data_IF_097707107269
#
_entry.id   IF_097707107269
#
_cell.length_a   1.000
_cell.length_b   1.000
_cell.length_c   1.000
_cell.angle_alpha   90.00
_cell.angle_beta   90.00
_cell.angle_gamma   90.00
#
_symmetry.space_group_name_H-M   'P 1'
#
loop_
_entity.id
_entity.type
_entity.pdbx_description
1 polymer ?
#
# COMPACT_ATOMS: atom_id res chain seq x y z
N UNK A 1 2.05 -23.27 -3.23
CA UNK A 1 2.32 -21.67 -2.87
C UNK A 1 2.42 -20.83 -4.58
N UNK A 2 1.46 -20.04 -4.70
CA UNK A 2 1.68 -19.32 -5.51
C UNK A 2 2.44 -18.27 -5.49
N UNK A 3 3.85 -18.76 -6.17
CA UNK A 3 4.68 -17.43 -5.94
C UNK A 3 3.88 -16.24 -6.76
N UNK A 4 4.73 -15.65 -6.90
CA UNK A 4 4.76 -13.93 -7.80
C UNK A 4 5.00 -14.28 -8.77
N UNK A 5 4.17 -13.93 -9.72
CA UNK A 5 4.60 -13.79 -11.55
C UNK A 5 4.28 -13.13 -12.29
N UNK A 6 4.42 -13.00 -13.26
CA UNK A 6 4.75 -11.84 -14.17
C UNK A 6 3.59 -11.32 -14.87
N UNK A 7 2.30 -12.37 -14.54
CA UNK A 7 0.99 -11.76 -14.92
C UNK A 7 0.59 -10.43 -13.92
N UNK A 8 1.08 -10.97 -12.73
CA UNK A 8 0.45 -10.07 -11.45
C UNK A 8 1.42 -8.82 -11.14
N UNK A 9 2.81 -8.69 -11.93
CA UNK A 9 3.63 -7.73 -12.02
C UNK A 9 2.96 -6.97 -13.41
N UNK A 10 2.81 -7.72 -14.68
CA UNK A 10 2.21 -7.08 -15.78
C UNK A 10 0.81 -6.24 -14.61
N UNK A 11 -0.50 -6.61 -14.21
CA UNK A 11 -1.47 -6.29 -13.93
C UNK A 11 -1.30 -4.93 -12.90
N UNK A 12 -0.37 -5.04 -11.94
CA UNK A 12 -0.11 -3.43 -11.40
C UNK A 12 0.54 -2.56 -12.13
N UNK A 13 1.45 -2.72 -13.15
CA UNK A 13 2.14 -2.41 -14.32
C UNK A 13 1.09 -1.30 -14.69
N UNK A 14 0.10 -2.19 -15.69
CA UNK A 14 -1.20 -1.46 -16.53
C UNK A 14 -1.80 -0.55 -15.77
N UNK A 15 -2.62 -1.18 -14.55
CA UNK A 15 -2.76 -0.47 -13.64
C UNK A 15 -2.52 1.31 -13.53
N UNK A 16 -1.09 1.16 -13.02
CA UNK A 16 -0.14 2.61 -13.01
C UNK A 16 -0.34 3.13 -13.90
N UNK A 17 0.10 2.61 -14.85
CA UNK A 17 0.17 3.27 -16.46
C UNK A 17 -1.40 4.07 -16.73
N UNK A 18 -2.30 3.24 -16.94
CA UNK A 18 -3.74 4.10 -17.14
C UNK A 18 -4.06 4.85 -16.07
N UNK A 19 -3.86 4.66 -14.74
CA UNK A 19 -4.49 5.55 -13.43
C UNK A 19 -3.27 7.22 -13.94
N UNK A 20 -2.16 7.09 -13.92
CA UNK A 20 -0.84 8.19 -14.37
C UNK A 20 -1.56 9.04 -15.48
N UNK A 21 -2.30 8.32 -16.99
CA UNK A 21 -2.87 8.75 -18.11
C UNK A 21 -3.93 9.66 -17.65
N UNK A 22 -4.94 8.69 -16.75
CA UNK A 22 -6.17 9.26 -16.53
C UNK A 22 -6.17 10.81 -15.57
N UNK A 23 -5.29 10.89 -14.32
CA UNK A 23 -4.70 11.82 -13.77
C UNK A 23 -4.12 12.85 -14.88
N UNK A 24 -3.48 12.54 -15.84
CA UNK A 24 -2.74 13.62 -16.38
C UNK A 24 -4.40 14.53 -17.62
N UNK A 25 -4.75 13.23 -18.09
CA UNK A 25 -5.65 14.23 -18.55
C UNK A 25 -7.18 15.64 -17.86
N UNK A 26 -7.32 14.55 -16.70
CA UNK A 26 -8.07 15.30 -15.62
C UNK A 26 -7.46 16.85 -15.17
N UNK A 27 -5.87 16.59 -14.82
CA UNK A 27 -5.15 17.76 -14.22
C UNK A 27 -4.99 19.00 -15.39
N UNK A 28 -5.11 18.26 -16.53
CA UNK A 28 -4.58 19.18 -17.72
C UNK A 28 -5.32 19.19 -18.85
N UNK A 29 -6.64 19.34 -18.97
CA UNK A 29 -6.92 19.07 -20.15
C UNK A 29 -6.58 19.61 -21.30
N UNK A 30 -6.17 20.82 -21.34
CA UNK A 30 -6.06 21.47 -22.32
C UNK A 30 -4.57 21.89 -22.81
N UNK A 31 -3.69 21.72 -22.13
CA UNK A 31 -2.32 22.02 -22.19
C UNK A 31 -0.95 21.59 -22.05
N UNK A 32 -0.12 21.03 -22.95
CA UNK A 32 0.92 20.08 -22.62
C UNK A 32 2.10 21.09 -21.52
N UNK A 33 1.54 21.52 -20.26
CA UNK A 33 2.38 22.32 -19.44
C UNK A 33 3.38 21.70 -19.21
N UNK A 34 5.10 21.75 -19.29
CA UNK A 34 5.97 21.12 -19.40
C UNK A 34 6.61 20.71 -18.25
N UNK A 35 6.30 21.08 -16.84
CA UNK A 35 6.34 20.89 -16.04
C UNK A 35 5.72 19.54 -14.92
N UNK A 36 3.97 19.58 -15.32
CA UNK A 36 3.59 18.71 -15.13
C UNK A 36 3.83 17.11 -16.03
N UNK A 37 3.81 17.38 -17.37
CA UNK A 37 4.53 16.18 -17.89
C UNK A 37 5.78 15.83 -17.98
N UNK A 38 6.22 16.48 -16.85
CA UNK A 38 7.75 16.17 -16.13
C UNK A 38 7.66 15.00 -15.21
N UNK A 39 6.60 16.17 -14.16
CA UNK A 39 6.06 14.98 -13.21
C UNK A 39 6.07 13.73 -13.38
N UNK A 40 5.09 13.92 -14.77
CA UNK A 40 3.76 12.73 -15.04
C UNK A 40 5.28 11.09 -15.21
N UNK A 41 6.22 11.60 -15.95
CA UNK A 41 7.23 11.55 -16.89
C UNK A 41 7.85 10.38 -15.92
N UNK A 42 8.00 11.53 -14.99
CA UNK A 42 8.92 10.57 -13.58
C UNK A 42 8.66 9.36 -12.53
N UNK A 43 7.12 9.92 -12.42
CA UNK A 43 6.08 8.98 -11.96
C UNK A 43 6.33 7.23 -12.66
N UNK A 44 5.83 7.44 -14.25
CA UNK A 44 6.04 6.54 -14.89
C UNK A 44 7.13 5.85 -15.00
N UNK A 45 8.13 6.64 -14.89
CA UNK A 45 9.57 5.87 -15.24
C UNK A 45 10.14 5.13 -14.64
N UNK A 46 9.49 5.80 -13.12
CA UNK A 46 9.71 4.83 -11.41
C UNK A 46 8.76 3.80 -11.55
N UNK A 47 7.57 3.39 -12.11
CA UNK A 47 6.60 2.60 -12.22
C UNK A 47 7.35 1.21 -13.48
N UNK A 48 7.74 2.14 -14.52
CA UNK A 48 8.41 0.87 -15.57
C UNK A 48 9.53 0.43 -15.23
N UNK A 49 10.53 0.96 -14.33
CA UNK A 49 11.54 0.29 -13.86
C UNK A 49 11.36 -0.13 -12.63
N UNK A 50 10.33 -0.31 -11.65
CA UNK A 50 10.32 -1.12 -10.83
C UNK A 50 9.46 -2.61 -11.33
N UNK A 51 8.79 -2.20 -12.35
CA UNK A 51 8.57 -3.27 -13.50
C UNK A 51 9.42 -4.50 -14.04
N UNK A 52 10.41 -3.73 -14.70
CA UNK A 52 10.97 -4.18 -15.29
C UNK A 52 12.04 -5.09 -14.31
N UNK A 53 12.48 -4.40 -13.41
CA UNK A 53 13.39 -5.30 -12.40
C UNK A 53 12.42 -6.40 -11.58
N UNK A 54 11.70 -6.04 -11.12
CA UNK A 54 10.63 -7.28 -11.22
C UNK A 54 10.91 -8.29 -11.83
N UNK A 55 10.84 -8.01 -13.14
CA UNK A 55 10.68 -9.09 -14.16
C UNK A 55 11.78 -9.65 -14.43
N UNK A 56 12.91 -8.57 -14.23
CA UNK A 56 14.17 -9.31 -14.47
C UNK A 56 14.42 -10.47 -13.31
N UNK A 57 14.59 -10.03 -12.07
CA UNK A 57 14.03 -10.67 -10.86
C UNK A 57 13.46 -11.96 -10.70
N UNK A 58 12.07 -12.32 -11.23
CA UNK A 58 11.36 -13.37 -11.70
C UNK A 58 12.41 -14.22 -12.53
N UNK A 59 12.78 -13.77 -13.91
CA UNK A 59 13.57 -14.31 -14.76
C UNK A 59 14.93 -15.06 -14.14
N UNK A 60 15.23 -14.68 -13.24
CA UNK A 60 16.35 -15.23 -12.26
C UNK A 60 16.56 -16.01 -11.43
N UNK A 61 15.09 -16.08 -11.32
CA UNK A 61 14.73 -16.96 -9.95
C UNK A 61 15.15 -16.30 -8.14
N UNK A 62 15.30 -14.86 -8.44
CA UNK A 62 15.22 -14.16 -6.97
C UNK A 62 14.19 -13.69 -6.28
N UNK A 63 13.37 -14.72 -5.90
CA UNK A 63 11.91 -14.59 -5.55
C UNK A 63 12.19 -13.37 -4.54
N UNK A 64 13.04 -13.21 -3.34
CA UNK A 64 13.22 -11.76 -2.50
C UNK A 64 13.47 -10.59 -3.45
N UNK A 65 14.31 -10.48 -4.15
CA UNK A 65 14.24 -9.25 -5.21
C UNK A 65 12.89 -8.80 -5.93
N UNK A 66 12.09 -10.24 -6.11
CA UNK A 66 10.49 -9.72 -7.03
C UNK A 66 9.27 -9.81 -5.81
N UNK A 67 9.82 -9.51 -4.84
CA UNK A 67 9.04 -9.44 -4.25
C UNK A 67 9.21 -7.71 -3.74
N UNK A 68 10.42 -7.74 -3.39
CA UNK A 68 10.63 -6.05 -3.10
C UNK A 68 10.47 -5.31 -4.32
N UNK A 69 10.40 -5.51 -5.45
CA UNK A 69 9.91 -4.93 -6.47
C UNK A 69 8.76 -4.83 -6.57
N UNK A 70 7.50 -5.92 -6.34
CA UNK A 70 6.43 -5.72 -6.02
C UNK A 70 6.00 -4.97 -5.07
N UNK A 71 6.91 -4.98 -4.28
CA UNK A 71 6.14 -3.82 -3.43
C UNK A 71 6.53 -2.30 -3.74
N UNK A 72 7.51 -2.31 -4.59
CA UNK A 72 7.53 -1.05 -5.20
C UNK A 72 6.48 -0.34 -5.77
N UNK A 73 6.02 -1.17 -6.69
CA UNK A 73 4.43 -1.30 -7.52
C UNK A 73 3.65 -0.64 -6.47
N UNK A 74 3.45 -1.18 -5.64
CA UNK A 74 2.13 -1.43 -4.89
C UNK A 74 2.02 -0.14 -4.26
N UNK A 75 3.63 0.41 -3.47
CA UNK A 75 3.71 1.84 -3.06
C UNK A 75 3.23 2.82 -3.80
N UNK A 76 3.85 2.67 -5.62
CA UNK A 76 3.37 3.62 -6.50
C UNK A 76 1.84 3.90 -6.65
N UNK A 77 1.57 2.62 -6.50
CA UNK A 77 -0.35 2.29 -6.91
C UNK A 77 -1.09 2.98 -5.75
N UNK A 78 -0.51 2.87 -4.29
CA UNK A 78 -1.57 3.45 -3.29
C UNK A 78 -2.27 4.50 -2.84
N UNK A 79 -1.82 5.21 -4.01
CA UNK A 79 -2.59 6.86 -4.11
C UNK A 79 -4.26 6.49 -4.75
N UNK A 80 -4.81 4.99 -5.46
CA UNK A 80 -5.40 4.50 -6.55
C UNK A 80 -5.98 2.95 -5.21
N UNK A 81 -5.54 2.84 -4.03
CA UNK A 81 -6.17 2.18 -3.26
C UNK A 81 -7.79 1.47 -3.35
N UNK A 82 -8.67 2.65 -3.68
CA UNK A 82 -10.14 2.71 -3.42
C UNK A 82 -10.75 2.46 -4.79
N UNK A 83 -9.96 2.43 -5.86
CA UNK A 83 -10.01 2.25 -6.98
C UNK A 83 -10.52 0.82 -7.54
N UNK A 84 -11.84 0.81 -8.59
CA UNK A 84 -12.47 -0.53 -8.41
C UNK A 84 -11.63 -1.79 -9.16
N UNK A 85 -10.33 -1.33 -10.07
CA UNK A 85 -9.85 -1.97 -10.87
C UNK A 85 -8.48 -1.84 -9.72
N UNK A 86 -8.28 -1.78 -8.88
CA UNK A 86 -6.83 -2.01 -7.66
C UNK A 86 -6.47 -3.26 -7.84
N UNK A 87 -5.25 -3.80 -8.72
CA UNK A 87 -5.01 -5.09 -8.77
C UNK A 87 -5.27 -6.33 -7.56
N UNK A 88 -5.30 -5.93 -6.71
CA UNK A 88 -5.34 -6.64 -5.10
C UNK A 88 -6.52 -6.87 -4.43
N UNK A 89 -6.94 -8.06 -4.43
CA UNK A 89 -8.14 -8.71 -3.89
C UNK A 89 -8.15 -7.86 -2.75
N UNK A 90 -9.06 -7.34 -1.95
CA UNK A 90 -9.62 -6.34 -1.08
C UNK A 90 -10.54 -7.48 -0.17
N UNK A 91 -10.00 -7.71 0.88
CA UNK A 91 -10.94 -8.66 1.77
C UNK A 91 -12.25 -8.23 1.88
N UNK A 92 -13.05 -9.91 1.78
CA UNK A 92 -14.22 -8.96 2.47
C UNK A 92 -14.66 -10.15 3.68
N UNK A 93 -13.53 -9.92 4.61
CA UNK A 93 -12.61 -10.88 5.92
C UNK A 93 -13.35 -12.20 5.75
N UNK A 94 -12.88 -13.04 4.89
CA UNK A 94 -12.20 -14.21 5.01
C UNK A 94 -10.99 -14.98 4.18
N UNK A 95 -10.51 -13.23 3.88
CA UNK A 95 -9.09 -13.51 3.32
C UNK A 95 -8.30 -13.86 4.36
N UNK A 96 -7.51 -15.07 3.80
CA UNK A 96 -6.66 -15.90 5.23
C UNK A 96 -5.22 -14.84 4.87
N UNK A 97 -4.35 -14.39 5.76
CA UNK A 97 -3.05 -13.62 5.85
C UNK A 97 -2.18 -14.81 5.21
N UNK A 98 -1.26 -13.72 4.03
CA UNK A 98 -0.43 -14.40 3.64
C UNK A 98 1.09 -15.17 3.98
N UNK A 99 1.29 -14.32 5.29
CA UNK A 99 2.66 -14.80 5.69
C UNK A 99 2.37 -16.13 7.01
N UNK A 100 3.30 -16.78 7.16
CA UNK A 100 3.63 -17.97 8.15
C UNK A 100 4.10 -17.58 9.35
N UNK A 101 3.20 -18.53 10.26
CA UNK A 101 3.82 -17.40 11.67
C UNK A 101 5.70 -17.91 11.70
N UNK A 102 6.43 -16.56 12.20
CA UNK A 102 7.70 -16.83 12.05
C UNK A 102 8.19 -18.39 12.92
N UNK A 103 7.92 -18.29 14.20
CA UNK A 103 8.31 -19.33 14.96
C UNK A 103 7.39 -21.40 14.75
N UNK A 104 6.68 -20.92 13.80
CA UNK A 104 6.09 -22.91 13.63
C UNK A 104 6.09 -23.03 11.36
N UNK A 105 6.30 -22.03 11.21
CA UNK A 105 6.08 -21.87 9.96
C UNK A 105 4.34 -22.33 9.36
N UNK A 106 3.52 -22.43 10.60
CA UNK A 106 2.36 -22.62 10.07
C UNK A 106 1.49 -21.39 9.34
N UNK A 107 0.72 -21.83 8.21
CA UNK A 107 -0.35 -20.52 8.15
C UNK A 107 -0.89 -19.95 9.13
N UNK A 108 -0.85 -18.25 9.07
CA UNK A 108 -1.51 -17.44 10.28
C UNK A 108 -2.97 -17.89 10.04
N UNK A 109 -3.51 -17.76 11.30
CA UNK A 109 -5.01 -18.10 11.30
C UNK A 109 -5.56 -17.26 11.12
N UNK A 110 -5.00 -15.68 11.27
CA UNK A 110 -5.69 -14.80 11.25
C UNK A 110 -6.16 -13.99 9.93
N UNK A 111 -7.67 -13.94 10.01
CA UNK A 111 -8.17 -13.37 8.56
C UNK A 111 -8.00 -11.69 8.63
N UNK A 112 -7.79 -11.56 7.23
CA UNK A 112 -7.64 -9.52 6.74
C UNK A 112 -8.91 -9.55 7.03
N UNK A 113 -9.25 -8.32 7.82
CA UNK A 113 -10.48 -7.45 7.96
C UNK A 113 -11.07 -7.16 6.33
N UNK A 114 -12.31 -6.93 6.61
CA UNK A 114 -13.06 -6.78 5.58
C UNK A 114 -12.43 -4.99 5.15
N UNK A 115 -12.33 -5.31 3.97
CA UNK A 115 -12.09 -3.84 3.39
C UNK A 115 -10.32 -3.38 3.26
N UNK A 116 -9.40 -3.92 3.67
CA UNK A 116 -8.05 -4.33 3.79
C UNK A 116 -7.61 -5.74 2.63
N UNK A 117 -6.75 -4.93 1.80
CA UNK A 117 -6.01 -5.89 1.01
C UNK A 117 -4.70 -7.02 1.57
N UNK A 118 -4.31 -7.66 0.99
CA UNK A 118 -3.42 -8.94 1.77
C UNK A 118 -2.29 -8.23 2.19
N UNK A 119 -1.85 -7.33 1.19
CA UNK A 119 -0.47 -6.40 1.86
C UNK A 119 -0.49 -5.74 3.04
N UNK A 120 -2.07 -5.20 3.45
CA UNK A 120 -2.33 -4.23 4.90
C UNK A 120 -2.68 -4.94 6.00
N UNK A 121 -3.36 -6.34 5.48
CA UNK A 121 -4.44 -7.04 6.55
C UNK A 121 -2.71 -8.02 7.06
N UNK A 122 -1.44 -8.24 6.05
CA UNK A 122 -0.73 -8.90 7.04
C UNK A 122 0.05 -8.07 8.49
N UNK A 123 -0.46 -9.24 9.77
CA UNK A 123 -0.04 -8.86 10.91
C UNK A 123 0.64 -9.86 11.27
N UNK A 124 2.09 -9.77 10.87
CA UNK A 124 3.16 -10.65 11.67
C UNK A 124 2.78 -10.13 13.54
N UNK A 125 2.25 -11.50 14.33
CA UNK A 125 2.19 -10.81 15.63
C UNK A 125 3.38 -10.07 16.14
N UNK A 126 2.46 -9.03 17.21
CA UNK A 126 3.63 -8.34 17.86
C UNK A 126 3.14 -7.06 16.88
N UNK A 127 2.36 -6.20 17.43
CA UNK A 127 1.84 -4.67 17.24
C UNK A 127 2.59 -4.09 16.03
N UNK A 128 1.34 -3.43 15.06
CA UNK A 128 1.03 -2.86 13.54
C UNK A 128 1.83 -1.72 14.14
N UNK A 129 2.80 -1.19 13.41
CA UNK A 129 3.12 0.48 13.51
C UNK A 129 3.09 0.37 11.99
N UNK A 130 2.57 1.32 11.15
CA UNK A 130 2.70 1.69 9.94
C UNK A 130 4.00 2.85 9.54
N UNK A 131 5.12 2.30 8.48
CA UNK A 131 5.50 3.70 8.42
C UNK A 131 4.98 5.48 8.34
N UNK A 132 3.87 5.15 8.40
CA UNK A 132 3.55 6.24 8.68
C UNK A 132 2.50 6.66 10.10
N UNK A 133 2.24 5.88 10.80
CA UNK A 133 2.30 5.06 12.40
C UNK A 133 3.91 6.21 12.93
N UNK A 134 4.80 5.63 12.19
CA UNK A 134 5.88 5.61 13.17
C UNK A 134 6.33 7.50 12.54
N UNK A 135 6.08 7.62 11.17
CA UNK A 135 6.11 9.06 11.24
C UNK A 135 5.24 10.38 11.64
N UNK A 136 4.10 9.84 12.31
CA UNK A 136 3.30 10.71 12.76
C UNK A 136 3.58 10.42 14.63
N UNK A 137 3.92 9.15 14.67
CA UNK A 137 4.95 9.39 16.06
C UNK A 137 6.43 9.74 16.29
N UNK A 138 6.69 9.88 15.46
CA UNK A 138 8.12 10.67 15.37
C UNK A 138 7.81 12.18 15.40
N UNK A 139 6.44 12.42 14.78
CA UNK A 139 6.06 13.94 15.05
C UNK A 139 5.42 14.18 15.92
N UNK A 140 5.36 13.21 16.95
CA UNK A 140 4.76 13.38 18.36
C UNK A 140 2.90 13.19 18.20
N UNK A 141 1.88 12.89 17.13
CA UNK A 141 0.50 12.75 16.68
C UNK A 141 -0.07 12.10 18.05
N UNK A 142 -1.02 12.52 18.51
CA UNK A 142 -2.04 11.94 19.27
C UNK A 142 -3.16 10.94 18.26
N UNK A 143 -3.51 9.99 19.06
CA UNK A 143 -4.16 8.82 18.51
C UNK A 143 -5.22 7.75 19.50
N UNK A 144 -5.93 7.51 19.52
CA UNK A 144 -6.59 6.36 20.35
C UNK A 144 -6.06 5.02 20.55
N UNK A 145 -5.57 4.91 21.84
CA UNK A 145 -4.35 3.64 21.67
C UNK A 145 -5.46 2.04 21.10
N UNK A 146 -6.60 2.49 21.70
CA UNK A 146 -8.10 1.46 22.00
C UNK A 146 -8.01 0.82 20.13
N UNK A 147 -8.11 1.70 19.46
CA UNK A 147 -8.69 1.24 17.92
C UNK A 147 -7.62 1.13 17.51
N UNK A 148 -5.98 1.25 17.73
CA UNK A 148 -4.87 0.93 17.88
C UNK A 148 -5.00 -0.15 17.50
N UNK A 149 -4.97 -1.00 18.88
CA UNK A 149 -5.18 -2.36 18.98
C UNK A 149 -6.08 -3.22 18.39
N UNK A 150 -7.33 -2.18 17.88
CA UNK A 150 -8.88 -3.31 17.51
C UNK A 150 -8.06 -3.49 16.09
N UNK A 151 -7.28 -3.12 15.43
CA UNK A 151 -6.74 -3.03 13.49
C UNK A 151 -8.04 -2.21 12.79
N UNK A 152 -8.42 -1.24 13.62
CA UNK A 152 -9.46 -0.86 12.84
C UNK A 152 -8.83 0.99 11.92
N UNK A 153 -8.73 1.72 11.57
CA UNK A 153 -8.47 3.26 11.15
C UNK A 153 -9.19 4.08 12.22
N UNK A 154 -7.92 4.80 13.04
CA UNK A 154 -7.55 5.52 13.86
C UNK A 154 -7.44 7.02 14.09
N UNK A 155 -8.58 7.60 14.03
CA UNK A 155 -7.93 9.16 14.13
C UNK A 155 -6.86 9.88 14.81
N UNK A 156 -6.34 10.52 14.52
CA UNK A 156 -5.38 11.43 14.70
C UNK A 156 -5.26 12.63 14.63
N UNK A 157 -4.48 13.44 15.83
CA UNK A 157 -4.04 14.46 15.42
C UNK A 157 -2.48 14.72 15.65
N UNK A 158 -1.73 15.74 15.25
CA UNK A 158 -0.09 16.91 15.39
C UNK A 158 -0.79 17.90 16.37
N UNK A 159 0.20 17.50 17.59
CA UNK A 159 0.24 18.40 18.86
C UNK A 159 -0.09 19.90 18.22
N UNK A 160 0.67 20.41 17.18
CA UNK A 160 0.17 21.79 16.90
C UNK A 160 -1.39 21.80 16.11
N UNK A 161 -2.04 20.76 16.21
CA UNK A 161 -3.75 20.62 15.80
C UNK A 161 -4.40 19.98 17.21
N UNK A 162 -3.76 20.45 18.07
CA UNK A 162 -4.50 19.85 19.68
C UNK A 162 -5.42 21.36 19.78
N UNK A 163 -6.41 20.44 20.50
CA UNK A 163 -7.75 21.59 20.78
C UNK A 163 -7.99 20.47 22.58
N UNK A 164 -8.41 21.62 23.23
CA UNK A 164 -8.44 21.11 24.78
C UNK A 164 -9.59 19.87 25.12
N UNK A 165 -10.20 19.65 23.88
CA UNK A 165 -10.97 18.55 23.95
C UNK A 165 -10.94 17.49 22.94
N UNK A 166 -10.08 17.00 22.48
CA UNK A 166 -9.28 16.24 21.85
C UNK A 166 -9.56 14.90 21.75
N UNK A 167 -9.37 14.64 23.44
CA UNK A 167 -9.74 13.42 23.99
C UNK A 167 -11.23 13.18 23.34
N UNK A 168 -11.98 13.72 23.47
CA UNK A 168 -13.35 13.54 23.20
C UNK A 168 -13.64 12.93 21.29
N UNK A 169 -12.76 12.78 20.55
CA UNK A 169 -12.81 12.90 19.46
C UNK A 169 -12.78 10.87 19.06
N UNK A 170 -12.96 10.20 20.26
CA UNK A 170 -13.01 8.65 20.19
C UNK A 170 -14.34 8.34 20.23
N UNK A 171 -15.06 8.28 18.82
CA UNK A 171 -16.56 7.77 18.69
C UNK A 171 -16.35 6.56 17.55
#
# INVERSE_FOLDING_TARGET
MSGIDEQTARAWWEFIDQQLDEELRTKYPTADSTPAVTEYREKYRGAQSEYQALVDALHRGVQEEAEDHLWGLRNRASAWETHPEYPEPISDGTMPCPVPAPESGHPCVKRIPAGWAAAEGHGGGHFWQSPRAAELEARGAHYDPGTLLSGQPTPWHLPEDCTPDCWKWSN
#
